data_IF_620061774629
#
_entry.id   IF_620061774629
#
_cell.length_a   1.000
_cell.length_b   1.000
_cell.length_c   1.000
_cell.angle_alpha   90.00
_cell.angle_beta   90.00
_cell.angle_gamma   90.00
#
_symmetry.space_group_name_H-M   'P 1'
#
loop_
_entity.id
_entity.type
_entity.pdbx_description
1 polymer ?
#
# COMPACT_ATOMS: atom_id res chain seq x y z
N UNK A 1 19.61 -9.67 7.90
CA UNK A 1 18.14 -10.12 7.60
C UNK A 1 18.48 -10.30 6.35
N UNK A 2 18.06 -11.30 5.28
CA UNK A 2 17.92 -11.69 4.16
C UNK A 2 16.32 -11.82 4.34
N UNK A 3 15.97 -10.41 3.55
CA UNK A 3 14.26 -10.69 3.37
C UNK A 3 14.08 -11.51 2.19
N UNK A 4 12.90 -12.35 2.29
CA UNK A 4 12.73 -13.93 2.05
C UNK A 4 12.08 -13.35 0.39
N UNK A 5 12.25 -14.03 -0.74
CA UNK A 5 11.71 -13.08 -1.65
C UNK A 5 10.18 -13.94 -2.28
N UNK A 6 9.38 -13.54 -1.71
CA UNK A 6 8.03 -13.54 -1.78
C UNK A 6 6.61 -13.71 -0.12
N UNK A 7 7.88 -12.92 0.54
CA UNK A 7 7.36 -12.08 1.76
C UNK A 7 6.34 -11.05 1.33
N UNK A 8 5.26 -10.67 1.61
CA UNK A 8 4.95 -9.39 1.23
C UNK A 8 5.58 -8.47 2.11
N UNK A 9 5.69 -7.53 1.04
CA UNK A 9 6.65 -6.05 1.96
C UNK A 9 5.96 -5.81 3.27
N UNK A 10 6.90 -5.97 4.36
CA UNK A 10 5.96 -5.95 6.06
C UNK A 10 5.66 -4.28 6.02
N UNK A 11 6.16 -3.26 5.34
CA UNK A 11 4.97 -2.12 5.10
C UNK A 11 3.85 -2.29 4.70
N UNK A 12 3.57 -3.36 4.00
CA UNK A 12 2.01 -3.26 3.61
C UNK A 12 1.16 -3.47 4.84
N UNK A 13 1.88 -4.43 5.52
CA UNK A 13 0.88 -5.19 6.99
C UNK A 13 0.94 -3.90 8.12
N UNK A 14 2.06 -3.11 7.87
CA UNK A 14 2.17 -1.91 9.02
C UNK A 14 0.88 -0.94 9.15
N UNK A 15 0.62 -0.18 10.20
CA UNK A 15 -0.07 0.76 10.37
C UNK A 15 0.19 2.58 9.42
N UNK A 16 -0.59 2.65 8.57
CA UNK A 16 -0.54 3.85 7.99
C UNK A 16 0.05 5.24 9.21
N UNK A 17 -0.23 5.54 10.37
CA UNK A 17 0.54 5.82 11.32
C UNK A 17 2.09 5.72 11.80
N UNK A 18 2.30 3.88 11.33
CA UNK A 18 3.62 3.61 12.14
C UNK A 18 4.34 3.84 11.25
N UNK A 19 3.94 3.66 9.72
CA UNK A 19 4.63 3.59 8.34
C UNK A 19 5.31 5.37 8.21
N UNK A 20 4.21 5.62 7.92
CA UNK A 20 3.73 7.32 7.76
C UNK A 20 3.65 8.69 8.67
N UNK A 21 4.76 9.50 8.92
CA UNK A 21 4.28 10.39 10.35
C UNK A 21 3.28 11.74 9.85
N UNK A 22 2.66 11.73 8.96
CA UNK A 22 2.15 12.27 8.35
C UNK A 22 0.80 12.06 8.05
N UNK A 23 0.60 10.49 8.40
CA UNK A 23 -1.05 9.85 8.32
C UNK A 23 -1.29 9.79 10.19
N UNK A 24 -2.56 9.86 10.51
CA UNK A 24 -3.12 9.12 11.69
C UNK A 24 -3.58 7.89 11.12
N UNK A 25 -3.90 7.21 10.32
CA UNK A 25 -5.16 6.18 9.59
C UNK A 25 -4.02 5.04 10.86
N UNK A 26 -5.25 4.65 11.19
CA UNK A 26 -5.10 3.36 11.87
C UNK A 26 -4.81 2.06 10.84
N UNK A 27 -5.28 2.36 9.60
CA UNK A 27 -5.38 1.61 8.54
C UNK A 27 -4.00 0.43 8.13
N UNK A 28 -4.13 -0.56 7.69
CA UNK A 28 -2.61 -0.93 7.43
C UNK A 28 -2.26 -0.33 5.61
N UNK A 29 -1.20 -0.36 5.72
CA UNK A 29 -0.62 0.84 4.24
C UNK A 29 -1.58 0.10 3.08
N UNK A 30 -1.39 -0.82 2.87
CA UNK A 30 -2.64 -2.05 2.22
C UNK A 30 -3.92 -2.01 1.76
N UNK A 31 -4.39 -1.58 2.88
CA UNK A 31 -6.04 -1.30 2.94
C UNK A 31 -6.03 0.29 2.37
N UNK A 32 -5.24 1.44 3.20
CA UNK A 32 -5.12 2.43 2.32
C UNK A 32 -4.92 2.42 0.93
N UNK A 33 -3.98 1.76 0.91
CA UNK A 33 -3.64 1.92 -1.26
C UNK A 33 -4.64 1.27 -1.70
N UNK A 34 -5.43 0.29 -1.52
CA UNK A 34 -6.50 -0.13 -2.19
C UNK A 34 -7.75 0.20 -1.96
N UNK A 35 -8.31 0.93 -0.92
CA UNK A 35 -9.21 2.08 -0.91
C UNK A 35 -8.74 3.29 -1.74
N UNK A 36 -7.46 3.69 -2.25
CA UNK A 36 -7.47 4.78 -3.20
C UNK A 36 -8.26 4.24 -4.06
N UNK A 37 -7.36 2.55 -4.74
CA UNK A 37 -7.68 2.12 -5.57
C UNK A 37 -9.08 1.82 -5.83
N UNK A 38 -9.90 1.86 -5.07
CA UNK A 38 -10.88 1.26 -4.97
C UNK A 38 -12.24 2.59 -5.62
N UNK A 39 -11.89 4.03 -4.89
CA UNK A 39 -12.03 5.12 -4.89
C UNK A 39 -12.07 5.48 -6.70
N UNK A 40 -10.61 5.66 -6.71
CA UNK A 40 -10.35 5.48 -8.29
C UNK A 40 -10.64 4.98 -9.35
N UNK A 41 -11.01 3.32 -9.17
CA UNK A 41 -11.40 2.52 -10.56
C UNK A 41 -13.08 2.53 -10.10
N UNK A 42 -14.02 3.35 -9.20
CA UNK A 42 -15.30 3.71 -9.20
C UNK A 42 -15.92 2.14 -8.63
N UNK A 43 -15.22 1.43 -7.53
CA UNK A 43 -15.12 0.55 -6.55
C UNK A 43 -15.18 -0.98 -7.37
N UNK A 44 -14.03 -0.76 -8.52
CA UNK A 44 -14.45 -2.42 -9.49
C UNK A 44 -13.31 -2.68 -8.58
N UNK A 45 -13.64 -3.80 -8.24
CA UNK A 45 -12.66 -4.76 -7.05
C UNK A 45 -11.55 -5.79 -8.22
N UNK A 46 -12.01 -5.63 -9.35
CA UNK A 46 -10.99 -6.49 -10.64
C UNK A 46 -9.66 -5.86 -11.10
N UNK A 47 -10.34 -4.27 -11.07
CA UNK A 47 -9.03 -3.36 -11.30
C UNK A 47 -8.14 -3.25 -10.32
N UNK A 48 -8.98 -2.75 -9.20
CA UNK A 48 -7.92 -2.43 -8.01
C UNK A 48 -7.18 -3.87 -7.68
N UNK A 49 -7.72 -5.05 -7.59
CA UNK A 49 -6.90 -6.36 -7.46
C UNK A 49 -5.52 -6.43 -8.11
N UNK A 50 -5.86 -6.28 -9.60
CA UNK A 50 -4.92 -5.75 -10.58
C UNK A 50 -4.39 -5.03 -10.40
N UNK A 51 -4.42 -3.54 -9.77
CA UNK A 51 -3.21 -2.45 -9.21
C UNK A 51 -2.60 -2.72 -8.27
N UNK A 52 -3.03 -3.69 -7.06
CA UNK A 52 -2.66 -4.52 -6.06
C UNK A 52 -1.44 -5.24 -6.37
N UNK A 53 -1.80 -6.10 -7.20
CA UNK A 53 -0.66 -7.30 -7.60
C UNK A 53 0.78 -7.01 -8.16
N UNK A 54 1.40 -5.95 -8.11
CA UNK A 54 2.77 -5.57 -8.33
C UNK A 54 2.63 -5.14 -6.88
N UNK A 55 2.26 -4.40 -6.21
CA UNK A 55 2.63 -4.28 -4.56
C UNK A 55 3.47 -5.52 -3.55
N UNK A 56 2.75 -6.19 -4.43
CA UNK A 56 3.27 -7.61 -3.58
C UNK A 56 4.77 -8.39 -3.91
N UNK A 57 4.96 -7.83 -4.87
CA UNK A 57 6.59 -7.78 -5.47
C UNK A 57 7.14 -6.31 -5.21
N UNK A 58 7.15 -5.50 -4.95
CA UNK A 58 7.49 -4.37 -4.72
C UNK A 58 8.39 -4.33 -3.52
N UNK A 59 9.50 -3.46 -3.60
CA UNK A 59 10.26 -3.29 -2.11
C UNK A 59 9.65 -1.96 -1.65
N UNK A 60 9.47 -2.01 -0.25
CA UNK A 60 9.08 -1.51 0.82
C UNK A 60 9.31 0.43 0.63
N UNK A 61 10.70 0.74 -0.24
CA UNK A 61 10.62 2.05 -0.81
C UNK A 61 10.11 2.41 -1.93
N UNK A 62 9.15 1.23 -2.88
CA UNK A 62 8.49 2.00 -4.05
C UNK A 62 7.32 2.21 -3.31
N UNK A 63 6.95 1.04 -2.81
CA UNK A 63 5.71 1.49 -1.68
C UNK A 63 5.47 2.83 -0.97
N UNK A 64 6.29 2.88 -0.29
CA UNK A 64 6.13 4.44 0.82
C UNK A 64 5.63 5.61 -0.52
N UNK A 65 6.85 5.30 -1.66
CA UNK A 65 7.06 6.33 -1.98
C UNK A 65 5.50 6.59 -2.80
N UNK A 66 5.43 5.74 -3.32
CA UNK A 66 3.54 5.54 -4.49
C UNK A 66 2.51 5.81 -2.88
N UNK A 67 2.72 5.38 -2.04
CA UNK A 67 1.86 5.72 -0.81
C UNK A 67 1.85 6.90 -0.51
N UNK A 68 3.05 7.90 -0.22
CA UNK A 68 2.80 9.16 -0.22
C UNK A 68 2.37 9.84 -1.17
N UNK A 69 2.85 9.54 -2.63
CA UNK A 69 2.20 10.10 -3.75
C UNK A 69 0.88 10.00 -3.98
N UNK A 70 -0.26 8.87 -3.58
CA UNK A 70 -1.56 8.37 -4.20
C UNK A 70 -2.44 9.36 -2.52
N UNK A 71 -1.78 9.08 -1.61
CA UNK A 71 -2.54 9.69 -0.33
C UNK A 71 -2.14 10.33 0.27
N UNK A 72 -0.98 11.00 0.31
CA UNK A 72 -0.60 12.52 0.52
C UNK A 72 -1.51 13.17 0.05
N UNK A 73 -2.53 13.88 0.63
CA UNK A 73 -3.43 15.28 -0.04
C UNK A 73 -2.68 16.50 0.65
#
# INVERSE_FOLDING_TARGET
MAEEPGAESPLLNKKMNEAFDWSDSKLPVRDALWDYYMEKNDHDTMKTEKDMEPYMNMSTDDITADAEKLLKK
#
